data_IF_371534320474
#
_entry.id   IF_371534320474
#
_cell.length_a   1.000
_cell.length_b   1.000
_cell.length_c   1.000
_cell.angle_alpha   90.00
_cell.angle_beta   90.00
_cell.angle_gamma   90.00
#
_symmetry.space_group_name_H-M   'P 1'
#
loop_
_entity.id
_entity.type
_entity.pdbx_description
1 polymer ?
#
# COMPACT_ATOMS: atom_id res chain seq x y z
N UNK A 1 6.74 -16.51 41.17
CA UNK A 1 7.56 -16.31 40.17
C UNK A 1 7.32 -15.33 38.93
N UNK A 2 8.53 -14.19 38.90
CA UNK A 2 7.87 -13.28 38.70
C UNK A 2 8.61 -12.86 37.13
N UNK A 3 8.68 -12.95 35.90
CA UNK A 3 8.34 -11.83 35.17
C UNK A 3 9.87 -11.29 34.67
N UNK A 4 10.84 -12.52 34.46
CA UNK A 4 12.48 -12.30 33.69
C UNK A 4 12.06 -11.87 31.96
N UNK A 5 11.65 -12.65 31.58
CA UNK A 5 10.90 -12.60 29.97
C UNK A 5 10.43 -11.27 29.42
N UNK A 6 9.79 -10.90 30.12
CA UNK A 6 9.11 -9.80 29.74
C UNK A 6 9.63 -8.53 29.30
N UNK A 7 10.89 -8.33 30.41
CA UNK A 7 11.57 -7.17 30.45
C UNK A 7 12.63 -7.05 29.37
N UNK A 8 12.93 -8.45 28.84
CA UNK A 8 13.97 -8.72 28.06
C UNK A 8 13.24 -8.33 26.50
N UNK A 9 12.35 -8.98 26.06
CA UNK A 9 11.90 -8.88 25.45
C UNK A 9 11.35 -7.26 24.74
N UNK A 10 11.03 -6.55 25.92
CA UNK A 10 10.25 -5.41 26.19
C UNK A 10 11.47 -4.89 25.11
N UNK A 11 12.91 -4.43 25.65
CA UNK A 11 14.39 -3.89 25.73
C UNK A 11 14.72 -4.40 23.98
N UNK A 12 14.50 -5.79 23.65
CA UNK A 12 15.31 -6.26 22.32
C UNK A 12 13.97 -5.76 21.50
N UNK A 13 12.54 -5.60 21.58
CA UNK A 13 11.76 -4.61 20.78
C UNK A 13 12.21 -3.20 20.86
N UNK A 14 12.50 -2.64 21.75
CA UNK A 14 12.91 -0.79 22.27
C UNK A 14 14.55 -0.74 20.96
N UNK A 15 15.32 -1.66 21.02
CA UNK A 15 16.28 -1.76 20.08
C UNK A 15 16.17 -2.05 19.50
N UNK A 16 15.68 -2.83 18.71
CA UNK A 16 15.71 -3.03 17.24
C UNK A 16 14.44 -1.62 16.30
N UNK A 17 13.49 -1.04 17.05
CA UNK A 17 12.89 -0.10 16.49
C UNK A 17 13.84 1.19 16.67
N UNK A 18 14.32 1.11 17.62
CA UNK A 18 15.84 2.41 17.69
C UNK A 18 16.99 2.31 16.28
N UNK A 19 17.01 0.87 16.18
CA UNK A 19 18.01 0.41 15.14
C UNK A 19 17.21 0.67 13.53
N UNK A 20 16.18 0.51 13.37
CA UNK A 20 15.34 0.73 12.45
C UNK A 20 15.01 2.42 11.92
N UNK A 21 14.53 2.95 12.98
CA UNK A 21 14.91 4.35 13.22
C UNK A 21 15.68 5.20 12.48
N UNK A 22 17.45 4.38 12.42
CA UNK A 22 18.44 4.93 12.38
C UNK A 22 18.93 4.55 10.60
N UNK A 23 18.00 3.52 10.00
CA UNK A 23 18.55 2.62 9.37
C UNK A 23 19.10 1.52 9.25
N UNK A 24 19.00 1.24 10.08
CA UNK A 24 19.69 -0.25 10.48
C UNK A 24 18.72 -1.16 10.69
N UNK A 25 17.67 -1.75 9.29
CA UNK A 25 17.13 -2.40 9.09
C UNK A 25 17.79 -3.82 9.63
N UNK A 26 18.39 -4.05 8.92
CA UNK A 26 19.28 -5.18 9.38
C UNK A 26 19.30 -5.69 10.58
N UNK A 27 20.24 -4.89 11.40
CA UNK A 27 20.09 -5.00 12.64
C UNK A 27 19.03 -5.01 13.25
N UNK A 28 18.54 -4.26 13.58
CA UNK A 28 16.95 -4.23 13.81
C UNK A 28 15.91 -5.94 13.68
N UNK A 29 16.18 -6.87 12.22
CA UNK A 29 15.87 -8.14 12.33
C UNK A 29 16.55 -9.32 12.83
N UNK A 30 17.61 -8.76 12.89
CA UNK A 30 18.72 -9.42 14.18
C UNK A 30 18.14 -9.30 15.87
N UNK A 31 17.99 -8.16 15.97
CA UNK A 31 17.59 -8.42 17.49
C UNK A 31 16.52 -8.56 17.57
N UNK A 32 15.06 -8.43 16.99
CA UNK A 32 13.87 -9.22 17.15
C UNK A 32 13.89 -10.83 16.85
N UNK A 33 14.90 -11.38 16.13
CA UNK A 33 15.30 -13.07 16.49
C UNK A 33 15.03 -13.24 17.84
N UNK A 34 15.46 -12.53 18.41
CA UNK A 34 15.50 -12.72 20.11
C UNK A 34 14.24 -12.67 20.53
N UNK A 35 13.42 -12.30 20.42
CA UNK A 35 11.77 -12.14 20.78
C UNK A 35 11.00 -12.85 21.05
N UNK A 36 10.24 -13.46 22.47
CA UNK A 36 9.56 -14.82 22.24
C UNK A 36 8.04 -14.28 22.41
N UNK A 37 7.95 -13.21 23.15
CA UNK A 37 6.21 -12.57 23.27
C UNK A 37 5.83 -12.49 22.07
N UNK A 38 5.21 -12.83 21.62
CA UNK A 38 4.56 -12.42 20.21
C UNK A 38 4.08 -11.25 20.19
N UNK A 39 3.62 -10.36 21.30
CA UNK A 39 3.12 -9.18 21.56
C UNK A 39 4.39 -7.94 20.96
N UNK A 40 5.59 -8.16 21.81
CA UNK A 40 6.90 -7.54 21.35
C UNK A 40 7.15 -7.65 20.07
N UNK A 41 6.84 -9.02 19.23
CA UNK A 41 7.34 -9.36 18.05
C UNK A 41 6.42 -8.39 17.35
N UNK A 42 4.93 -8.32 17.07
CA UNK A 42 4.20 -7.75 16.71
C UNK A 42 4.28 -6.39 16.50
N UNK A 43 4.41 -5.58 17.68
CA UNK A 43 4.99 -4.06 17.59
C UNK A 43 6.12 -3.77 16.85
N UNK A 44 6.97 -4.42 16.93
CA UNK A 44 8.36 -4.36 16.98
C UNK A 44 8.00 -4.56 15.13
N UNK A 45 7.88 -5.05 14.65
CA UNK A 45 7.61 -5.42 13.40
C UNK A 45 6.40 -4.69 12.54
N UNK A 46 5.32 -4.53 13.12
CA UNK A 46 4.54 -3.36 12.47
C UNK A 46 5.67 -2.26 12.46
N UNK A 47 6.32 -1.61 13.54
CA UNK A 47 7.02 -0.62 14.17
C UNK A 47 7.90 -0.45 12.80
N UNK A 48 8.65 -1.50 12.70
CA UNK A 48 9.61 -0.54 11.82
C UNK A 48 9.04 -1.44 10.24
N UNK A 49 8.30 -1.71 9.74
CA UNK A 49 7.09 -1.50 8.69
C UNK A 49 6.92 -0.15 8.68
N UNK A 50 6.08 0.75 9.82
CA UNK A 50 6.05 2.24 9.60
C UNK A 50 6.72 2.67 9.39
N UNK A 51 7.91 2.80 9.87
CA UNK A 51 9.45 3.54 9.47
C UNK A 51 9.44 3.33 7.89
N UNK A 52 9.73 2.67 7.55
CA UNK A 52 10.48 2.23 6.32
C UNK A 52 9.46 2.58 5.38
N UNK A 53 8.11 2.69 4.76
CA UNK A 53 7.22 3.00 4.59
C UNK A 53 6.78 4.59 4.97
N UNK A 54 7.10 5.04 6.20
CA UNK A 54 7.13 6.86 6.45
C UNK A 54 8.36 7.64 4.98
N UNK A 55 9.49 6.70 5.25
CA UNK A 55 11.03 7.14 4.25
C UNK A 55 10.66 6.94 2.49
N UNK A 56 9.50 6.33 2.32
CA UNK A 56 8.77 5.80 0.78
C UNK A 56 10.11 4.75 0.42
N UNK A 57 9.99 4.10 1.13
CA UNK A 57 11.50 3.04 0.44
C UNK A 57 10.41 1.81 0.10
N UNK A 58 10.32 1.84 -0.92
CA UNK A 58 9.34 0.68 -1.54
C UNK A 58 10.03 -0.67 -1.36
N UNK A 59 11.32 -0.78 -1.60
CA UNK A 59 12.27 -2.09 -1.78
C UNK A 59 11.97 -2.30 -0.38
N UNK A 60 12.29 -1.17 0.45
CA UNK A 60 12.56 -1.64 2.02
C UNK A 60 11.16 -2.48 2.45
N UNK A 61 10.45 -1.82 2.26
CA UNK A 61 8.92 -1.70 2.71
C UNK A 61 8.54 -3.82 2.21
N UNK A 62 9.22 -3.93 0.76
CA UNK A 62 8.83 -5.44 0.17
C UNK A 62 9.61 -6.05 0.67
N UNK A 63 10.99 -5.66 1.01
CA UNK A 63 11.96 -6.82 1.80
C UNK A 63 11.30 -7.43 3.33
N UNK A 64 11.00 -5.78 3.88
CA UNK A 64 10.92 -6.09 5.56
C UNK A 64 9.25 -7.46 5.38
N UNK A 65 7.84 -7.13 4.45
CA UNK A 65 7.13 -8.04 4.69
C UNK A 65 7.15 -9.34 4.28
N UNK A 66 8.38 -9.56 3.21
CA UNK A 66 8.90 -11.00 2.86
C UNK A 66 9.80 -11.80 3.99
N UNK A 67 10.80 -10.84 4.91
CA UNK A 67 11.77 -11.01 5.80
C UNK A 67 10.18 -11.09 7.47
N UNK A 68 9.40 -11.53 7.36
CA UNK A 68 8.57 -11.40 8.17
C UNK A 68 8.14 -12.74 8.66
N UNK A 69 8.18 -13.42 9.91
CA UNK A 69 8.54 -14.98 9.38
C UNK A 69 6.98 -15.56 9.84
N UNK A 70 6.12 -14.17 9.92
CA UNK A 70 4.81 -14.42 10.63
C UNK A 70 3.51 -13.29 9.54
N UNK A 71 2.46 -13.08 8.65
CA UNK A 71 2.22 -12.25 8.30
C UNK A 71 1.16 -11.90 8.96
N UNK A 72 0.85 -12.60 9.48
CA UNK A 72 -0.39 -11.88 10.51
C UNK A 72 0.36 -10.90 12.16
N UNK A 73 1.50 -10.96 11.98
CA UNK A 73 2.29 -9.90 13.03
C UNK A 73 2.33 -8.30 12.01
N UNK A 74 1.95 -8.46 10.95
CA UNK A 74 1.91 -6.90 10.24
C UNK A 74 0.78 -6.74 10.40
N UNK A 75 -0.10 -7.45 10.28
CA UNK A 75 -1.75 -6.74 10.44
C UNK A 75 -2.26 -5.89 11.82
N UNK A 76 -1.94 -4.30 10.73
CA UNK A 76 -2.58 -3.58 11.70
C UNK A 76 -3.38 -2.79 10.96
N UNK A 77 -3.95 -1.00 11.45
CA UNK A 77 -4.46 -0.17 10.37
C UNK A 77 -3.53 0.50 9.84
N UNK A 78 -2.32 0.53 9.87
CA UNK A 78 -1.12 0.77 9.01
C UNK A 78 -1.03 -0.02 7.70
N UNK A 79 -0.95 -1.02 8.02
CA UNK A 79 -1.19 -2.28 7.06
C UNK A 79 -1.50 -1.70 5.68
N UNK A 80 -3.00 -1.48 6.08
CA UNK A 80 -4.15 -1.04 5.30
C UNK A 80 -3.71 0.15 4.04
N UNK A 81 -3.22 0.92 4.66
CA UNK A 81 -2.13 2.24 4.03
C UNK A 81 -1.05 1.87 3.09
N UNK A 82 -0.61 0.64 3.38
CA UNK A 82 0.69 0.61 2.50
C UNK A 82 0.80 0.47 1.35
N UNK A 83 -0.50 -0.03 0.16
CA UNK A 83 -0.35 -0.21 -0.86
C UNK A 83 -0.27 1.27 -1.74
N UNK A 84 -0.85 2.31 -0.64
CA UNK A 84 -0.57 3.61 -1.23
C UNK A 84 0.87 4.02 -1.37
N UNK A 85 1.26 3.56 -0.60
CA UNK A 85 3.14 4.00 -0.12
C UNK A 85 3.64 3.64 -2.07
N UNK A 86 3.09 2.30 -2.23
CA UNK A 86 3.58 1.91 -3.63
C UNK A 86 3.28 2.64 -5.16
N UNK A 87 1.54 3.63 -4.74
CA UNK A 87 0.98 3.95 -6.05
C UNK A 87 1.76 5.15 -6.25
N UNK A 88 2.29 6.06 -4.81
CA UNK A 88 2.78 7.34 -4.59
C UNK A 88 4.38 7.11 -5.32
N UNK A 89 4.62 6.20 -5.46
CA UNK A 89 5.90 5.84 -5.76
C UNK A 89 6.04 5.40 -7.53
N UNK A 90 4.87 5.25 -7.84
CA UNK A 90 4.58 4.52 -9.60
C UNK A 90 4.43 3.53 -9.40
N UNK A 91 4.85 2.25 -8.50
CA UNK A 91 5.09 0.89 -8.36
C UNK A 91 3.41 0.48 -8.00
N UNK A 92 2.96 0.27 -9.40
CA UNK A 92 1.56 0.14 -9.14
C UNK A 92 1.46 -1.84 -9.47
N UNK A 93 2.00 -2.90 -9.62
CA UNK A 93 2.68 -3.78 -9.42
C UNK A 93 2.61 -4.16 -8.38
N UNK A 94 3.77 -3.82 -7.21
CA UNK A 94 4.16 -3.76 -6.40
C UNK A 94 2.92 -3.62 -5.22
N UNK A 95 1.94 -2.36 -5.62
CA UNK A 95 0.96 -2.07 -4.46
C UNK A 95 -0.01 -3.34 -5.11
N UNK A 96 -0.26 -3.68 -6.12
CA UNK A 96 -1.40 -4.71 -5.96
C UNK A 96 -0.88 -5.85 -5.38
N UNK A 97 0.31 -6.66 -5.58
CA UNK A 97 1.22 -7.55 -5.12
C UNK A 97 0.89 -7.80 -3.31
N UNK A 98 1.41 -6.66 -2.74
CA UNK A 98 1.00 -6.14 -1.05
C UNK A 98 -0.06 -6.25 -1.28
N UNK A 99 -1.34 -5.84 -1.34
CA UNK A 99 -2.38 -5.62 -1.07
C UNK A 99 -3.03 -7.38 -1.30
N UNK A 100 -2.61 -8.17 -2.28
CA UNK A 100 -3.30 -9.19 -2.14
C UNK A 100 -2.60 -10.27 -0.90
N UNK A 101 -1.08 -9.71 -0.57
CA UNK A 101 -0.73 -10.30 0.47
C UNK A 101 -1.44 -10.62 1.65
N UNK A 102 -1.89 -9.24 2.12
CA UNK A 102 -3.05 -9.13 3.17
C UNK A 102 -3.75 -9.80 3.23
N UNK A 103 -4.55 -11.00 2.20
CA UNK A 103 -5.51 -11.28 2.53
C UNK A 103 -7.13 -10.60 2.28
N UNK A 104 -7.80 -10.94 3.45
CA UNK A 104 -8.89 -10.23 2.98
C UNK A 104 -8.65 -8.83 3.91
N UNK A 105 -7.85 -8.50 4.20
CA UNK A 105 -7.05 -7.12 5.02
C UNK A 105 -7.22 -6.23 3.66
N UNK A 106 -6.88 -6.96 2.64
CA UNK A 106 -6.39 -6.22 1.35
C UNK A 106 -7.78 -5.46 0.32
N UNK A 107 -8.58 -6.36 0.60
CA UNK A 107 -9.82 -6.01 -0.10
C UNK A 107 -9.87 -4.75 -0.39
N UNK A 108 -10.08 -3.76 0.79
CA UNK A 108 -10.15 -2.21 0.66
C UNK A 108 -9.04 -1.90 -0.07
N UNK A 109 -7.67 -1.49 -0.03
CA UNK A 109 -6.89 -1.27 -0.65
C UNK A 109 -7.06 -1.70 -2.22
N UNK A 110 -7.38 -3.17 -2.12
CA UNK A 110 -7.71 -3.01 -3.77
C UNK A 110 -8.18 -2.47 -4.73
N UNK A 111 -9.58 -2.31 -3.83
CA UNK A 111 -10.42 -1.55 -4.14
C UNK A 111 -10.06 0.26 -4.45
N UNK A 112 -8.86 0.79 -3.28
CA UNK A 112 -8.53 1.81 -3.24
C UNK A 112 -7.77 2.22 -5.19
N UNK A 113 -6.78 1.00 -5.03
CA UNK A 113 -5.84 0.86 -6.02
C UNK A 113 -6.94 0.45 -7.40
N UNK A 114 -7.67 0.44 -7.76
CA UNK A 114 -8.76 0.21 -8.94
C UNK A 114 -9.30 1.51 -8.89
N UNK A 115 -9.57 2.43 -8.34
CA UNK A 115 -10.42 3.71 -8.51
C UNK A 115 -9.17 4.51 -8.88
N UNK A 116 -8.49 4.24 -8.37
CA UNK A 116 -6.86 4.93 -9.08
C UNK A 116 -6.85 4.89 -10.16
N UNK A 117 -6.89 3.61 -10.35
CA UNK A 117 -6.29 2.94 -12.37
C UNK A 117 -7.63 3.19 -12.33
N UNK A 118 -8.67 3.40 -12.47
CA UNK A 118 -9.74 4.13 -13.06
C UNK A 118 -9.65 5.13 -13.79
N UNK A 119 -9.51 5.77 -12.87
CA UNK A 119 -9.35 7.50 -13.17
C UNK A 119 -7.90 7.76 -13.79
N UNK A 120 -6.91 6.69 -14.08
CA UNK A 120 -6.40 6.81 -15.01
C UNK A 120 -6.29 5.99 -15.96
N UNK A 121 -7.71 5.90 -16.46
CA UNK A 121 -8.39 5.07 -17.71
C UNK A 121 -7.64 3.72 -18.12
N UNK A 122 -6.67 2.63 -17.15
CA UNK A 122 -6.00 1.51 -16.68
C UNK A 122 -6.63 0.64 -16.27
N UNK A 123 -7.99 0.08 -17.59
CA UNK A 123 -9.18 -0.52 -17.18
C UNK A 123 -8.45 -2.36 -17.25
N UNK A 124 -7.07 -2.39 -17.98
CA UNK A 124 -6.43 -3.92 -17.43
C UNK A 124 -6.34 -3.56 -15.84
N UNK A 125 -5.53 -3.03 -15.56
CA UNK A 125 -4.69 -2.93 -13.96
C UNK A 125 -6.21 -2.66 -12.92
N UNK A 126 -7.33 -2.10 -13.73
CA UNK A 126 -8.62 -2.33 -12.78
C UNK A 126 -8.90 -4.22 -12.91
N UNK A 127 -8.47 -4.59 -13.33
CA UNK A 127 -9.29 -5.97 -13.56
C UNK A 127 -8.43 -7.16 -13.40
N UNK A 128 -7.05 -6.40 -13.00
CA UNK A 128 -6.08 -7.32 -12.02
C UNK A 128 -6.42 -6.84 -10.65
N UNK A 129 -6.65 -5.58 -10.26
CA UNK A 129 -6.56 -5.52 -8.71
C UNK A 129 -7.67 -5.99 -8.13
N UNK A 130 -8.77 -6.02 -9.06
CA UNK A 130 -10.15 -7.18 -8.32
C UNK A 130 -9.96 -7.94 -8.66
N UNK A 131 -8.85 -9.26 -9.29
CA UNK A 131 -9.06 -10.32 -9.45
C UNK A 131 -9.45 -11.35 -8.38
N UNK A 132 -8.90 -10.72 -7.25
CA UNK A 132 -9.03 -11.82 -5.98
C UNK A 132 -9.95 -11.17 -5.12
N UNK A 133 -11.10 -10.17 -5.35
CA UNK A 133 -12.00 -10.15 -4.80
C UNK A 133 -13.28 -10.62 -5.53
N UNK A 134 -14.15 -10.83 -4.03
CA UNK A 134 -15.79 -11.40 -4.93
C UNK A 134 -16.12 -10.73 -5.89
N UNK A 135 -16.97 -12.06 -6.66
CA UNK A 135 -17.20 -11.64 -8.12
C UNK A 135 -18.41 -10.91 -8.01
N UNK A 136 -19.08 -10.71 -7.10
CA UNK A 136 -19.93 -10.20 -7.07
C UNK A 136 -19.80 -8.47 -7.33
N UNK A 137 -19.05 -8.10 -5.26
CA UNK A 137 -18.41 -6.43 -5.28
C UNK A 137 -17.31 -6.18 -7.22
N UNK A 138 -16.39 -7.28 -7.41
CA UNK A 138 -15.96 -7.05 -8.53
C UNK A 138 -16.50 -6.54 -10.05
N UNK A 139 -18.06 -7.18 -10.22
CA UNK A 139 -18.97 -7.06 -11.28
C UNK A 139 -19.33 -5.59 -10.88
N UNK A 140 -20.00 -4.99 -10.06
CA UNK A 140 -20.62 -3.90 -9.24
C UNK A 140 -19.57 -3.06 -9.62
N UNK A 141 -18.02 -3.09 -8.98
CA UNK A 141 -17.03 -1.87 -9.43
C UNK A 141 -17.05 -1.66 -10.90
N UNK A 142 -16.74 -2.93 -11.65
CA UNK A 142 -16.07 -2.70 -13.33
C UNK A 142 -17.59 -2.47 -13.86
N UNK A 143 -18.64 -2.47 -13.79
CA UNK A 143 -19.88 -1.90 -13.92
C UNK A 143 -19.85 -0.18 -13.82
N UNK A 144 -19.68 0.25 -12.93
CA UNK A 144 -19.17 1.61 -12.26
C UNK A 144 -17.87 2.31 -12.81
N UNK A 145 -16.59 1.29 -12.89
CA UNK A 145 -15.70 2.47 -13.94
C UNK A 145 -15.97 2.36 -15.33
N UNK A 146 -16.71 1.15 -16.10
CA UNK A 146 -17.57 1.27 -17.52
C UNK A 146 -18.49 2.40 -18.03
N UNK A 147 -19.16 3.17 -16.70
CA UNK A 147 -20.48 4.12 -16.50
C UNK A 147 -19.42 5.20 -16.55
N UNK A 148 -18.92 5.53 -15.82
CA UNK A 148 -17.50 6.86 -15.72
C UNK A 148 -16.87 7.01 -17.19
N UNK A 149 -16.01 6.08 -17.56
CA UNK A 149 -15.65 6.41 -18.85
C UNK A 149 -16.00 6.75 -20.19
N UNK A 150 -17.07 6.70 -20.37
CA UNK A 150 -17.87 7.55 -21.31
C UNK A 150 -17.84 8.75 -20.94
N UNK A 151 -17.95 9.37 -19.89
CA UNK A 151 -18.85 10.61 -19.70
C UNK A 151 -16.67 10.81 -18.81
N UNK A 152 -15.84 10.86 -18.84
CA UNK A 152 -14.59 11.41 -18.76
C UNK A 152 -14.34 11.49 -20.20
N UNK A 153 -14.34 10.95 -21.32
CA UNK A 153 -13.87 11.14 -22.05
C UNK A 153 -14.50 12.24 -22.83
N UNK A 154 -15.81 12.47 -23.30
CA UNK A 154 -16.45 13.37 -23.16
C UNK A 154 -15.99 15.13 -22.78
N UNK A 155 -15.56 14.87 -21.62
CA UNK A 155 -15.64 16.36 -20.63
C UNK A 155 -14.08 16.50 -21.56
N UNK A 156 -13.12 15.73 -21.42
CA UNK A 156 -11.70 15.75 -21.65
C UNK A 156 -12.23 16.33 -22.93
N UNK A 157 -12.72 15.54 -24.18
CA UNK A 157 -13.07 15.95 -25.78
C UNK A 157 -13.44 17.67 -25.63
N UNK A 158 -14.31 18.01 -24.87
CA UNK A 158 -15.03 18.77 -25.13
C UNK A 158 -14.21 20.42 -24.30
N UNK A 159 -13.32 20.23 -23.68
CA UNK A 159 -12.28 20.68 -22.70
C UNK A 159 -11.25 21.08 -23.75
N UNK A 160 -10.89 20.08 -24.70
CA UNK A 160 -9.74 20.25 -25.54
C UNK A 160 -9.88 21.18 -26.76
N UNK A 161 -11.55 20.93 -27.47
CA UNK A 161 -12.15 22.04 -28.10
C UNK A 161 -12.28 22.99 -27.45
N UNK A 162 -13.21 23.35 -26.12
CA UNK A 162 -12.95 25.44 -25.70
C UNK A 162 -11.48 25.80 -25.72
N UNK A 163 -10.48 24.94 -25.73
CA UNK A 163 -8.90 25.20 -25.34
C UNK A 163 -8.25 25.95 -27.04
N UNK A 164 -8.47 25.10 -27.74
CA UNK A 164 -8.38 25.47 -29.00
C UNK A 164 -8.75 26.81 -29.65
N UNK A 165 -10.51 26.74 -29.43
CA UNK A 165 -10.94 27.92 -29.35
C UNK A 165 -10.47 28.97 -29.18
N UNK A 166 -10.27 29.06 -27.98
CA UNK A 166 -9.91 30.07 -26.86
C UNK A 166 -8.04 30.44 -27.61
N UNK A 167 -6.97 29.98 -28.01
CA UNK A 167 -6.22 29.96 -28.62
C UNK A 167 -6.34 30.31 -30.22
N UNK A 168 -7.19 29.74 -30.75
CA UNK A 168 -7.02 30.59 -32.09
C UNK A 168 -7.58 32.15 -32.19
N UNK A 169 -8.73 32.18 -31.30
CA UNK A 169 -9.10 33.53 -30.94
C UNK A 169 -8.51 34.72 -30.50
N UNK A 170 -7.28 34.23 -29.57
CA UNK A 170 -6.17 35.37 -29.22
C UNK A 170 -4.79 35.36 -30.45
N UNK A 171 -4.96 34.25 -31.37
CA UNK A 171 -4.13 34.62 -32.38
C UNK A 171 -4.33 35.33 -33.64
N UNK A 172 -6.07 35.86 -33.53
CA UNK A 172 -6.31 36.54 -34.55
C UNK A 172 -7.04 37.97 -34.31
N UNK A 173 -6.37 38.62 -33.07
CA UNK A 173 -6.51 39.97 -32.46
C UNK A 173 -4.65 40.94 -32.69
#
# INVERSE_FOLDING_TARGET
MMTTHTSTDEQLKDRAIRQALVGDIAGARETISGVVDRRYLRDAWQMMLFIESERGNVQSVKDTIVSCPDQSLLASHFYLELPQVFVKAGDRSGAIEIAKAMGNAGVLPLIGIAAHLAQDGDIAGVREALSHIDEDLRTMILRKVSDYQPKAERLDAQGMRADQASRSDSLAA
#
